data_IF_379980857605
#
_entry.id   IF_379980857605
#
_cell.length_a   1.000
_cell.length_b   1.000
_cell.length_c   1.000
_cell.angle_alpha   90.00
_cell.angle_beta   90.00
_cell.angle_gamma   90.00
#
_symmetry.space_group_name_H-M   'P 1'
#
loop_
_entity.id
_entity.type
_entity.pdbx_description
1 polymer ?
#
# COMPACT_ATOMS: atom_id res chain seq x y z
N UNK A 1 -5.26 29.03 -3.40
CA UNK A 1 -4.51 30.02 -3.42
C UNK A 1 -4.62 31.66 -3.92
N UNK A 2 -5.87 32.26 -4.30
CA UNK A 2 -6.63 33.53 -4.45
C UNK A 2 -6.74 33.87 -2.95
N UNK A 3 -6.51 33.32 -1.88
CA UNK A 3 -7.21 33.99 -0.60
C UNK A 3 -6.01 34.60 -0.20
N UNK A 4 -4.78 34.32 -0.12
CA UNK A 4 -3.77 35.35 0.70
C UNK A 4 -3.46 36.88 0.41
N UNK A 5 -3.99 37.24 -1.09
CA UNK A 5 -3.83 38.58 -1.03
C UNK A 5 -4.61 39.78 0.17
N UNK A 6 -5.74 38.96 -0.03
CA UNK A 6 -6.65 39.18 0.90
C UNK A 6 -6.81 39.20 2.23
N UNK A 7 -6.39 38.21 2.81
CA UNK A 7 -5.98 38.01 4.10
C UNK A 7 -4.68 38.91 4.65
N UNK A 8 -3.78 38.49 4.09
CA UNK A 8 -1.81 38.95 4.57
C UNK A 8 -1.90 40.53 3.51
N UNK A 9 -2.27 40.15 2.48
CA UNK A 9 -2.28 42.04 1.59
C UNK A 9 -2.94 43.10 2.35
N UNK A 10 -4.63 43.01 2.62
CA UNK A 10 -5.32 43.64 3.61
C UNK A 10 -5.94 43.41 4.43
N UNK A 11 -6.11 42.18 4.87
CA UNK A 11 -6.54 42.22 6.14
C UNK A 11 -5.76 42.23 7.47
N UNK A 12 -4.33 41.85 7.36
CA UNK A 12 -3.11 41.47 8.08
C UNK A 12 -2.60 42.73 8.57
N UNK A 13 -2.69 43.84 7.25
CA UNK A 13 -1.83 45.47 6.99
C UNK A 13 -3.10 46.16 7.96
N UNK A 14 -4.38 45.77 7.58
CA UNK A 14 -5.32 47.00 8.44
C UNK A 14 -5.54 46.67 9.49
N UNK A 15 -5.90 45.58 9.99
CA UNK A 15 -5.87 44.97 11.40
C UNK A 15 -4.73 45.10 12.30
N UNK A 16 -3.88 44.36 11.73
CA UNK A 16 -2.52 44.73 12.23
C UNK A 16 -2.16 46.33 12.82
N UNK A 17 -2.15 47.17 11.78
CA UNK A 17 -1.70 48.96 11.88
C UNK A 17 -2.53 49.43 13.09
N UNK A 18 -3.74 48.76 13.64
CA UNK A 18 -5.03 49.24 14.18
C UNK A 18 -4.75 48.31 15.66
N UNK A 19 -4.27 47.02 15.92
CA UNK A 19 -4.40 46.55 17.21
C UNK A 19 -2.91 45.15 16.99
N UNK A 20 -1.77 45.30 16.14
CA UNK A 20 -1.01 44.82 16.35
C UNK A 20 -1.17 43.57 15.89
N UNK A 21 0.16 42.89 15.29
CA UNK A 21 -0.14 41.50 14.11
C UNK A 21 -0.45 40.55 14.83
N UNK A 22 -0.37 40.28 16.28
CA UNK A 22 -0.76 38.89 17.11
C UNK A 22 -2.40 38.94 16.85
N UNK A 23 -2.69 40.55 17.30
CA UNK A 23 -4.30 40.11 17.20
C UNK A 23 -5.47 40.17 15.74
N UNK A 24 -4.53 40.84 14.96
CA UNK A 24 -4.97 40.52 13.65
C UNK A 24 -5.11 39.24 13.41
N UNK A 25 -3.69 38.36 13.69
CA UNK A 25 -3.91 36.85 13.29
C UNK A 25 -4.97 36.21 14.05
N UNK A 26 -5.03 36.36 14.94
CA UNK A 26 -6.27 35.69 16.06
C UNK A 26 -7.64 36.18 15.22
N UNK A 27 -8.13 37.26 14.73
CA UNK A 27 -9.68 37.22 14.63
C UNK A 27 -9.29 36.92 12.76
N UNK A 28 -8.21 37.18 12.11
CA UNK A 28 -8.13 36.10 10.67
C UNK A 28 -7.93 34.60 10.84
N UNK A 29 -7.79 34.04 12.19
CA UNK A 29 -7.77 32.89 11.94
C UNK A 29 -9.13 32.21 12.11
N UNK A 30 -9.40 32.82 13.23
CA UNK A 30 -11.37 32.49 13.38
C UNK A 30 -11.92 33.18 12.45
N UNK A 31 -11.70 33.80 11.59
CA UNK A 31 -12.57 34.25 9.98
C UNK A 31 -12.24 33.03 9.32
N UNK A 32 -10.95 32.56 9.00
CA UNK A 32 -10.75 32.00 8.35
C UNK A 32 -11.03 30.50 8.89
N UNK A 33 -11.45 30.20 10.37
CA UNK A 33 -11.94 28.80 10.62
C UNK A 33 -13.17 28.35 10.38
N UNK A 34 -13.82 29.67 10.36
CA UNK A 34 -15.57 29.71 10.18
C UNK A 34 -15.94 29.93 8.41
N UNK A 35 -15.11 30.15 7.60
CA UNK A 35 -15.06 30.30 6.40
C UNK A 35 -14.70 28.94 5.77
N UNK A 36 -14.33 27.94 6.38
CA UNK A 36 -14.48 26.69 6.18
C UNK A 36 -15.64 25.48 6.58
N UNK A 37 -16.43 26.35 7.37
CA UNK A 37 -17.44 25.97 7.83
C UNK A 37 -18.29 24.72 6.42
N UNK A 38 -18.40 24.90 5.42
CA UNK A 38 -18.90 24.29 4.23
C UNK A 38 -18.18 22.98 4.27
N UNK A 39 -16.88 22.65 4.52
CA UNK A 39 -15.82 21.62 4.34
C UNK A 39 -16.05 20.81 5.59
N UNK A 40 -16.80 20.80 6.76
CA UNK A 40 -16.78 20.43 7.76
C UNK A 40 -17.89 19.14 7.47
N UNK A 41 -17.61 18.11 7.78
CA UNK A 41 -18.44 16.64 7.50
C UNK A 41 -18.05 16.28 6.01
N UNK A 42 -17.25 16.79 5.25
CA UNK A 42 -17.03 16.41 4.24
C UNK A 42 -15.46 16.06 3.66
N UNK A 43 -14.83 17.52 3.96
CA UNK A 43 -13.17 17.34 4.11
C UNK A 43 -12.96 17.30 5.55
N UNK A 44 -13.30 17.69 6.54
CA UNK A 44 -12.85 17.51 7.45
C UNK A 44 -13.82 16.69 8.37
N UNK A 45 -13.44 15.79 8.73
CA UNK A 45 -14.19 14.71 10.00
C UNK A 45 -14.21 15.95 10.89
N UNK A 46 -16.26 15.57 11.49
CA UNK A 46 -16.48 16.34 12.39
C UNK A 46 -15.81 16.22 13.83
N UNK A 47 -15.13 15.13 14.05
CA UNK A 47 -14.18 14.91 15.46
C UNK A 47 -12.62 15.83 15.15
N UNK A 48 -12.40 15.87 13.83
CA UNK A 48 -10.92 16.50 14.03
C UNK A 48 -11.17 18.33 13.58
N UNK A 49 -12.75 18.72 13.50
CA UNK A 49 -12.63 19.88 13.05
C UNK A 49 -11.96 21.02 14.66
N UNK A 50 -11.97 20.34 15.84
CA UNK A 50 -11.37 20.97 16.61
C UNK A 50 -10.18 21.00 16.84
N UNK A 51 -9.62 20.32 15.88
CA UNK A 51 -7.97 20.06 16.48
C UNK A 51 -7.11 20.53 15.17
N UNK A 52 -7.78 20.60 14.10
CA UNK A 52 -7.57 21.51 13.30
C UNK A 52 -7.79 22.71 13.00
N UNK A 53 -8.85 23.34 13.69
CA UNK A 53 -9.01 24.64 14.01
C UNK A 53 -8.05 25.36 15.12
N UNK A 54 -6.88 24.47 16.24
CA UNK A 54 -5.97 24.80 16.59
C UNK A 54 -5.05 24.98 15.43
N UNK A 55 -4.64 24.56 14.67
CA UNK A 55 -3.98 24.64 13.79
C UNK A 55 -4.34 25.36 12.92
N UNK A 56 -5.11 26.01 12.34
CA UNK A 56 -5.70 27.09 11.57
C UNK A 56 -4.96 28.30 12.52
N UNK A 57 -4.82 28.53 14.10
CA UNK A 57 -4.79 29.51 14.77
C UNK A 57 -3.19 29.46 14.83
N UNK A 58 -2.66 28.58 14.64
CA UNK A 58 -1.01 28.09 15.08
C UNK A 58 -0.44 28.44 13.38
N UNK A 59 -0.92 28.41 12.21
CA UNK A 59 -0.69 28.74 10.89
C UNK A 59 -0.98 30.01 10.90
N UNK A 60 -2.09 30.92 11.59
CA UNK A 60 -2.23 31.98 11.21
C UNK A 60 -0.87 33.37 11.69
N UNK A 61 -0.79 32.52 13.06
CA UNK A 61 0.22 33.23 13.66
C UNK A 61 1.67 33.01 13.45
N UNK A 62 2.40 32.03 12.22
CA UNK A 62 3.42 31.64 11.99
C UNK A 62 3.60 32.58 10.51
N UNK A 63 2.49 33.02 9.22
CA UNK A 63 2.07 33.41 8.40
C UNK A 63 1.82 35.05 8.86
N UNK A 64 1.44 35.48 9.80
CA UNK A 64 1.44 36.78 10.20
C UNK A 64 2.99 37.38 10.55
N UNK A 65 3.38 36.18 11.66
CA UNK A 65 4.47 36.03 12.12
C UNK A 65 5.64 36.43 10.46
N UNK A 66 5.64 35.83 9.93
CA UNK A 66 6.40 35.44 8.20
C UNK A 66 6.11 36.85 7.32
N UNK A 67 4.80 37.25 7.63
CA UNK A 67 4.78 38.62 6.85
C UNK A 67 5.13 40.03 7.41
N UNK A 68 5.45 40.02 8.29
CA UNK A 68 6.16 41.00 9.08
C UNK A 68 7.70 40.77 9.00
N UNK A 69 8.31 39.64 9.11
CA UNK A 69 9.61 39.26 8.86
C UNK A 69 10.38 39.41 7.96
N UNK A 70 8.95 39.15 6.65
CA UNK A 70 9.62 39.20 5.14
C UNK A 70 9.23 40.88 4.34
N UNK A 71 9.27 41.82 5.49
CA UNK A 71 8.81 42.86 4.37
C UNK A 71 7.26 43.36 4.01
N UNK A 72 6.81 42.34 4.56
CA UNK A 72 5.04 42.74 4.22
C UNK A 72 4.97 41.75 2.64
N UNK A 73 6.08 40.64 2.77
CA UNK A 73 5.61 39.79 1.36
C UNK A 73 4.59 39.15 1.66
N UNK A 74 3.82 39.41 0.39
CA UNK A 74 2.52 38.60 0.19
C UNK A 74 2.70 36.97 -0.13
N UNK A 75 4.22 36.94 -1.39
CA UNK A 75 4.25 35.97 -2.05
C UNK A 75 4.79 34.80 -1.29
N UNK A 76 5.59 35.11 -0.01
CA UNK A 76 6.40 34.40 0.34
C UNK A 76 5.28 33.68 1.83
N UNK A 77 4.21 34.53 2.25
CA UNK A 77 3.10 33.94 2.29
C UNK A 77 2.31 32.65 1.81
N UNK A 78 1.91 33.14 0.69
CA UNK A 78 1.31 32.30 -0.07
C UNK A 78 2.02 30.63 -0.40
N UNK A 79 3.87 30.79 -0.37
CA UNK A 79 4.25 29.75 -0.55
C UNK A 79 4.62 29.01 0.39
N UNK A 80 4.74 29.92 2.09
CA UNK A 80 4.64 28.77 2.94
C UNK A 80 3.18 28.18 3.02
N UNK A 81 2.08 28.84 3.08
CA UNK A 81 0.48 28.10 2.79
C UNK A 81 0.28 27.15 1.83
N UNK A 82 1.13 27.26 0.92
CA UNK A 82 1.25 26.23 -0.14
C UNK A 82 1.61 24.71 0.63
N UNK A 83 3.32 25.04 1.18
CA UNK A 83 3.70 23.86 1.39
C UNK A 83 2.99 23.27 3.23
N UNK A 84 2.11 24.07 3.74
CA UNK A 84 1.56 23.85 4.98
C UNK A 84 0.42 23.05 4.07
N UNK A 85 -0.33 23.35 3.61
CA UNK A 85 -1.01 22.50 2.88
C UNK A 85 -0.73 21.26 1.48
N UNK A 86 -0.09 20.88 1.38
CA UNK A 86 0.26 20.00 0.53
C UNK A 86 1.33 18.84 2.20
N UNK A 87 1.54 19.47 2.81
CA UNK A 87 2.42 18.23 4.12
C UNK A 87 1.37 18.44 5.19
N UNK A 88 0.71 19.08 5.45
CA UNK A 88 -0.65 19.09 6.49
C UNK A 88 -1.34 17.74 5.99
N UNK A 89 -2.33 18.18 5.73
CA UNK A 89 -3.25 17.15 5.23
C UNK A 89 -2.72 15.83 4.46
N UNK A 90 -1.60 15.69 3.25
CA UNK A 90 -0.98 14.97 3.01
C UNK A 90 0.02 13.39 4.06
N UNK A 91 0.29 14.47 4.57
CA UNK A 91 1.23 13.68 5.17
C UNK A 91 1.12 13.56 7.06
N UNK A 92 1.30 15.27 7.60
CA UNK A 92 0.94 15.37 8.79
C UNK A 92 -0.13 14.87 9.90
N UNK A 93 -1.08 15.01 9.31
CA UNK A 93 -2.62 14.80 9.84
C UNK A 93 -2.63 12.86 9.68
N UNK A 94 -2.17 12.63 8.64
CA UNK A 94 -2.54 11.06 8.18
C UNK A 94 -1.71 10.32 9.06
N UNK A 95 -0.42 10.77 9.45
CA UNK A 95 0.37 10.31 10.85
C UNK A 95 -0.31 10.15 11.95
N UNK A 96 -1.38 10.63 12.46
CA UNK A 96 -2.09 10.63 13.83
C UNK A 96 -3.62 9.59 13.60
N UNK A 97 -3.64 9.79 12.27
CA UNK A 97 -5.08 8.99 11.84
C UNK A 97 -4.54 7.27 12.38
N UNK A 98 -5.36 6.53 12.49
CA UNK A 98 -5.18 5.19 13.09
C UNK A 98 -5.04 3.98 12.54
N UNK A 99 -5.81 4.36 11.02
CA UNK A 99 -5.20 3.53 9.69
C UNK A 99 -4.05 3.78 9.57
N UNK A 100 -3.40 5.16 9.70
CA UNK A 100 -1.84 4.91 9.13
C UNK A 100 -1.05 4.28 10.27
N UNK A 101 -1.22 4.31 11.83
CA UNK A 101 -0.43 3.89 12.94
C UNK A 101 -0.47 2.41 12.58
N UNK A 102 -2.13 1.75 12.14
CA UNK A 102 -2.00 0.28 12.09
C UNK A 102 -2.01 -0.65 10.79
N UNK A 103 -2.12 0.45 10.01
CA UNK A 103 -1.46 -0.25 9.05
C UNK A 103 -0.32 -1.18 8.55
N UNK A 104 1.06 -0.73 8.98
CA UNK A 104 2.12 -1.08 9.10
C UNK A 104 2.13 -2.62 9.86
N UNK A 105 1.45 -2.41 11.14
CA UNK A 105 1.40 -3.92 12.19
C UNK A 105 0.63 -4.74 11.29
N UNK A 106 -0.66 -4.51 10.86
CA UNK A 106 -1.58 -5.37 10.23
C UNK A 106 -1.09 -6.07 9.09
N UNK A 107 -0.28 -5.09 8.02
CA UNK A 107 0.46 -5.52 6.64
C UNK A 107 1.98 -6.57 7.06
N UNK A 108 2.42 -6.53 8.38
CA UNK A 108 3.13 -7.38 9.19
C UNK A 108 3.02 -8.91 9.65
N UNK A 109 1.89 -8.60 10.30
CA UNK A 109 0.85 -9.55 10.86
C UNK A 109 0.74 -10.48 9.41
N UNK A 110 -0.08 -10.02 8.34
CA UNK A 110 -0.60 -10.86 7.48
C UNK A 110 0.79 -11.06 6.74
N UNK A 111 1.81 -10.82 6.64
CA UNK A 111 2.97 -11.19 5.68
C UNK A 111 3.88 -12.52 7.07
N UNK A 112 3.54 -12.47 8.02
CA UNK A 112 4.15 -13.47 9.42
C UNK A 112 3.10 -14.80 8.90
N UNK A 113 1.68 -14.50 8.99
CA UNK A 113 0.45 -15.50 8.54
C UNK A 113 0.61 -16.30 7.04
N UNK A 114 1.45 -14.98 6.47
CA UNK A 114 1.54 -15.85 5.23
C UNK A 114 1.99 -16.79 5.05
N UNK A 115 3.51 -15.94 5.43
CA UNK A 115 4.77 -16.60 5.48
C UNK A 115 4.80 -18.30 6.25
N UNK A 116 3.59 -17.82 7.47
CA UNK A 116 3.82 -19.56 8.30
C UNK A 116 2.78 -20.59 7.34
N UNK A 117 1.84 -19.86 6.76
CA UNK A 117 1.02 -20.67 6.25
C UNK A 117 1.35 -21.37 4.83
N UNK A 118 2.44 -20.64 3.86
CA UNK A 118 2.95 -21.04 2.85
C UNK A 118 4.09 -22.12 2.97
N UNK A 119 4.67 -22.24 4.29
CA UNK A 119 5.66 -23.08 4.74
C UNK A 119 4.93 -23.96 5.50
N UNK A 120 3.93 -24.14 5.49
CA UNK A 120 3.75 -25.36 6.29
C UNK A 120 3.09 -25.78 4.69
N UNK A 121 2.31 -25.61 4.12
CA UNK A 121 1.96 -25.92 2.78
C UNK A 121 3.20 -26.41 1.89
N UNK A 122 4.20 -26.26 1.71
CA UNK A 122 5.68 -26.60 1.81
C UNK A 122 6.05 -27.83 2.16
N UNK A 123 5.71 -27.72 3.58
CA UNK A 123 6.11 -28.89 4.16
C UNK A 123 5.32 -30.28 4.27
N UNK A 124 4.25 -29.66 4.16
CA UNK A 124 3.02 -31.10 3.42
C UNK A 124 3.41 -31.90 2.74
N UNK A 125 4.10 -30.99 1.47
CA UNK A 125 4.46 -31.82 0.32
C UNK A 125 3.32 -32.14 -0.65
N UNK A 126 3.49 -32.81 -2.06
CA UNK A 126 2.41 -33.04 -2.53
C UNK A 126 2.15 -34.63 -2.53
N UNK A 127 1.27 -34.86 -1.57
CA UNK A 127 0.85 -35.85 -1.22
C UNK A 127 0.82 -36.84 -2.54
N UNK A 128 2.00 -38.01 -2.97
CA UNK A 128 1.33 -38.35 -3.94
C UNK A 128 0.15 -39.64 -3.85
N UNK A 129 -0.88 -38.76 -4.96
CA UNK A 129 -2.02 -39.89 -5.07
C UNK A 129 -1.54 -41.53 -5.69
N UNK A 130 -1.25 -42.33 -4.58
CA UNK A 130 -0.92 -43.53 -5.13
C UNK A 130 -1.92 -43.74 -6.48
N UNK A 131 -1.82 -44.30 -7.68
CA UNK A 131 -2.90 -44.23 -8.65
C UNK A 131 -3.81 -45.76 -8.11
N UNK A 132 -4.97 -45.63 -7.64
CA UNK A 132 -5.77 -46.24 -7.76
C UNK A 132 -5.77 -47.79 -8.08
N UNK A 133 -4.77 -48.37 -7.60
CA UNK A 133 -4.77 -49.98 -7.94
C UNK A 133 -6.31 -50.36 -8.61
N UNK A 134 -6.69 -50.36 -9.74
CA UNK A 134 -7.76 -50.72 -10.46
C UNK A 134 -8.00 -52.43 -10.23
N UNK A 135 -8.43 -53.00 -9.14
CA UNK A 135 -8.33 -54.46 -8.98
C UNK A 135 -9.48 -54.91 -10.47
N UNK A 136 -8.49 -55.49 -10.97
CA UNK A 136 -9.43 -55.90 -12.19
C UNK A 136 -9.87 -57.16 -12.01
N UNK A 137 -11.29 -56.70 -11.59
CA UNK A 137 -12.34 -57.70 -11.45
C UNK A 137 -12.28 -58.97 -12.49
N UNK A 138 -12.12 -60.42 -11.46
CA UNK A 138 -12.15 -61.41 -11.86
C UNK A 138 -13.44 -61.83 -12.75
N UNK A 139 -13.08 -62.46 -14.29
CA UNK A 139 -14.04 -63.04 -14.62
C UNK A 139 -14.70 -64.42 -14.58
N UNK A 140 -16.16 -64.74 -14.03
CA UNK A 140 -16.05 -66.46 -13.71
C UNK A 140 -16.23 -67.13 -15.10
N UNK A 141 -15.65 -67.89 -14.74
CA UNK A 141 -16.40 -69.40 -15.82
C UNK A 141 -15.89 -69.61 -17.07
N UNK A 142 -14.74 -70.60 -17.11
CA UNK A 142 -14.28 -71.54 -18.01
C UNK A 142 -13.55 -72.81 -17.87
N UNK A 143 -14.11 -73.54 -17.92
CA UNK A 143 -13.61 -75.12 -17.57
C UNK A 143 -12.51 -75.67 -17.82
N UNK A 144 -11.71 -76.98 -17.59
CA UNK A 144 -10.21 -76.89 -17.90
C UNK A 144 -10.58 -78.20 -19.31
N UNK A 145 -9.63 -77.81 -19.98
CA UNK A 145 -9.36 -78.88 -21.10
C UNK A 145 -7.93 -79.29 -21.08
N UNK A 146 -7.89 -80.52 -21.05
CA UNK A 146 -6.13 -81.15 -21.09
C UNK A 146 -5.46 -81.14 -22.09
N UNK A 147 -4.17 -80.76 -21.82
CA UNK A 147 -3.04 -81.59 -22.43
C UNK A 147 -3.00 -81.62 -24.43
N UNK A 148 -2.46 -80.99 -24.81
CA UNK A 148 -1.49 -81.73 -25.61
C UNK A 148 0.24 -81.17 -26.22
N UNK A 149 1.08 -81.92 -25.87
CA UNK A 149 2.58 -81.28 -25.73
C UNK A 149 3.29 -81.40 -27.59
N UNK A 150 3.71 -80.12 -27.82
CA UNK A 150 4.33 -80.35 -28.49
C UNK A 150 5.59 -78.84 -28.50
N UNK A 151 7.29 -79.48 -29.00
CA UNK A 151 8.28 -78.94 -28.84
C UNK A 151 8.71 -77.53 -29.83
N UNK A 152 9.65 -76.69 -29.68
CA UNK A 152 10.55 -76.16 -30.83
C UNK A 152 10.92 -75.35 -29.95
N UNK A 153 12.47 -75.23 -29.62
CA UNK A 153 13.61 -74.31 -29.59
C UNK A 153 14.07 -73.75 -31.52
N UNK A 154 14.94 -72.60 -31.76
CA UNK A 154 15.75 -72.27 -30.97
C UNK A 154 16.26 -70.52 -31.07
N UNK A 155 17.16 -70.21 -30.25
CA UNK A 155 17.71 -68.84 -30.08
C UNK A 155 18.06 -68.56 -31.17
N UNK A 156 18.07 -66.98 -31.42
CA UNK A 156 19.76 -66.30 -31.72
C UNK A 156 19.28 -64.57 -31.43
N UNK A 157 20.60 -64.23 -31.50
CA UNK A 157 20.46 -63.23 -32.37
C UNK A 157 21.14 -61.55 -31.17
N UNK A 158 22.39 -62.04 -30.86
CA UNK A 158 23.19 -60.73 -30.54
C UNK A 158 23.25 -59.47 -31.65
N UNK A 159 22.88 -58.12 -31.22
CA UNK A 159 24.49 -56.99 -31.07
C UNK A 159 23.91 -55.56 -30.92
N UNK A 160 25.02 -55.23 -30.11
CA UNK A 160 25.83 -53.71 -30.08
C UNK A 160 25.26 -52.81 -30.89
N UNK A 161 25.74 -51.36 -29.56
CA UNK A 161 25.95 -50.15 -29.74
C UNK A 161 25.11 -49.21 -30.37
N UNK A 162 25.74 -47.93 -30.17
CA UNK A 162 26.66 -46.74 -30.14
C UNK A 162 26.49 -45.78 -29.25
N UNK A 163 27.00 -45.39 -28.10
CA UNK A 163 27.14 -43.62 -27.49
C UNK A 163 27.46 -42.54 -28.98
N UNK A 164 26.98 -41.32 -28.70
CA UNK A 164 27.73 -40.13 -28.76
C UNK A 164 26.84 -39.31 -28.81
N UNK A 165 26.74 -38.37 -28.18
CA UNK A 165 26.46 -36.99 -28.11
C UNK A 165 27.70 -36.19 -29.28
N UNK A 166 27.32 -34.96 -29.47
CA UNK A 166 28.17 -33.66 -29.07
C UNK A 166 27.40 -32.62 -29.00
N UNK A 167 27.88 -31.14 -28.06
CA UNK A 167 27.38 -30.69 -27.25
C UNK A 167 27.47 -29.19 -27.86
N UNK A 168 27.29 -27.67 -27.63
CA UNK A 168 26.87 -26.49 -28.75
C UNK A 168 27.52 -25.61 -28.95
N UNK A 169 27.25 -24.67 -29.82
CA UNK A 169 28.18 -23.53 -30.61
C UNK A 169 27.56 -22.09 -29.39
N UNK A 170 28.06 -21.67 -29.20
CA UNK A 170 28.64 -20.39 -28.81
C UNK A 170 28.37 -19.24 -30.43
N UNK A 171 27.65 -18.31 -30.69
CA UNK A 171 27.88 -16.89 -29.59
C UNK A 171 28.75 -16.09 -30.47
N UNK A 172 28.06 -14.93 -31.42
CA UNK A 172 28.93 -13.94 -31.49
C UNK A 172 27.78 -13.33 -32.76
#
# INVERSE_FOLDING_TARGET
MGEEPGWRGYAQRVLGAKWGWIRAALVIAAVWTLWHAPLWGSEFEWRLVPIWAVSVVGAALVLAWLYRASGESVLLCMLMHASVNMVGPGWVFKWFAPEYQTAPWVALARGVVGGETAARAAAEGPRHREPAVLKRAGRPGGRPIESTKTRGCPQDGQTRHRRGQPAPADGR
#
